data_IF_592556284396
#
_entry.id   IF_592556284396
#
_cell.length_a   1.000
_cell.length_b   1.000
_cell.length_c   1.000
_cell.angle_alpha   90.00
_cell.angle_beta   90.00
_cell.angle_gamma   90.00
#
_symmetry.space_group_name_H-M   'P 1'
#
loop_
_entity.id
_entity.type
_entity.pdbx_description
1 polymer ?
#
# COMPACT_ATOMS: atom_id res chain seq x y z
N UNK A 1 9.79 -22.12 26.58
CA UNK A 1 9.13 -22.52 25.42
C UNK A 1 8.61 -20.77 25.65
N UNK A 2 9.10 -20.19 25.17
CA UNK A 2 8.08 -18.58 24.85
C UNK A 2 7.09 -18.65 24.35
N UNK A 3 6.15 -18.76 24.62
CA UNK A 3 4.85 -18.42 23.38
C UNK A 3 4.97 -17.59 22.55
N UNK A 4 4.80 -18.37 20.95
CA UNK A 4 5.23 -17.68 19.80
C UNK A 4 4.01 -16.66 19.75
N UNK A 5 4.23 -15.32 19.73
CA UNK A 5 3.78 -14.57 19.98
C UNK A 5 2.82 -14.41 18.71
N UNK A 6 1.66 -14.94 18.62
CA UNK A 6 0.91 -15.16 17.21
C UNK A 6 -0.19 -13.53 17.33
N UNK A 7 0.09 -12.97 16.24
CA UNK A 7 -0.39 -11.82 16.24
C UNK A 7 -1.80 -11.47 14.83
N UNK A 8 -2.73 -11.67 15.76
CA UNK A 8 -4.06 -12.05 15.09
C UNK A 8 -4.12 -10.16 14.42
N UNK A 9 -4.01 -9.36 15.11
CA UNK A 9 -4.32 -7.54 14.97
C UNK A 9 -3.76 -7.01 13.35
N UNK A 10 -2.40 -7.94 13.05
CA UNK A 10 -1.73 -7.40 12.13
C UNK A 10 -2.41 -7.46 11.05
N UNK A 11 -3.74 -8.95 10.70
CA UNK A 11 -4.11 -9.07 9.88
C UNK A 11 -5.28 -8.56 9.23
N UNK A 12 -5.88 -7.91 9.93
CA UNK A 12 -7.23 -7.19 9.68
C UNK A 12 -7.34 -6.49 8.57
N UNK A 13 -6.49 -5.94 8.34
CA UNK A 13 -6.42 -4.41 7.56
C UNK A 13 -5.70 -4.84 6.02
N UNK A 14 -5.15 -6.65 6.24
CA UNK A 14 -4.21 -7.10 4.89
C UNK A 14 -5.29 -8.13 4.41
N UNK A 15 -6.38 -8.64 5.37
CA UNK A 15 -6.86 -9.67 5.26
C UNK A 15 -7.84 -9.79 3.46
N UNK A 16 -8.39 -8.10 3.67
CA UNK A 16 -9.04 -7.72 2.23
C UNK A 16 -8.63 -8.41 1.36
N UNK A 17 -7.24 -8.29 0.84
CA UNK A 17 -6.31 -8.23 -0.17
C UNK A 17 -5.80 -10.22 -0.04
N UNK A 18 -5.70 -10.60 0.59
CA UNK A 18 -5.63 -11.88 1.01
C UNK A 18 -6.69 -12.72 0.39
N UNK A 19 -8.06 -12.29 -0.03
CA UNK A 19 -9.02 -13.27 -0.44
C UNK A 19 -9.53 -12.58 -1.17
N UNK A 20 -8.66 -11.79 -2.06
CA UNK A 20 -9.49 -11.48 -3.68
C UNK A 20 -8.65 -12.85 -4.41
N UNK A 21 -8.99 -13.07 -5.79
CA UNK A 21 -8.84 -13.66 -6.39
C UNK A 21 -7.68 -13.78 -7.32
N UNK A 22 -7.77 -12.46 -7.55
CA UNK A 22 -6.11 -12.17 -8.08
C UNK A 22 -5.03 -11.02 -7.13
N UNK A 23 -4.04 -11.93 -6.18
CA UNK A 23 -3.58 -11.32 -5.65
C UNK A 23 -2.57 -9.85 -6.26
N UNK A 24 -3.12 -8.84 -4.76
CA UNK A 24 -2.24 -7.84 -5.34
C UNK A 24 -1.11 -7.35 -5.08
N UNK A 25 -0.27 -7.58 -5.90
CA UNK A 25 1.44 -7.93 -5.47
C UNK A 25 2.26 -6.31 -6.87
N UNK A 26 2.37 -5.33 -5.85
CA UNK A 26 3.16 -4.71 -6.74
C UNK A 26 4.58 -4.27 -6.49
N UNK A 27 5.18 -3.60 -7.38
CA UNK A 27 6.50 -4.09 -7.43
C UNK A 27 7.29 -2.84 -7.62
N UNK A 28 8.69 -2.29 -6.72
CA UNK A 28 9.31 -1.66 -6.53
C UNK A 28 10.81 -2.31 -8.18
N UNK A 29 11.26 -1.08 -8.64
CA UNK A 29 12.30 -1.60 -9.60
C UNK A 29 13.43 -0.73 -9.56
N UNK A 30 14.72 -1.38 -9.08
CA UNK A 30 16.07 -0.03 -8.98
C UNK A 30 16.98 -0.96 -10.25
N UNK A 31 17.93 0.23 -11.07
CA UNK A 31 18.81 -0.64 -11.40
C UNK A 31 19.69 0.49 -10.98
N UNK A 32 20.89 -0.21 -11.35
CA UNK A 32 22.38 0.13 -10.36
C UNK A 32 22.97 0.28 -11.88
N UNK A 33 23.97 1.18 -11.38
CA UNK A 33 25.04 1.44 -12.46
C UNK A 33 26.03 0.07 -12.72
N UNK A 34 26.44 -1.15 -12.19
CA UNK A 34 26.71 -2.29 -11.96
C UNK A 34 25.64 -3.19 -12.04
N UNK A 35 26.31 -4.44 -12.54
CA UNK A 35 25.68 -5.78 -12.46
C UNK A 35 25.63 -6.03 -11.02
N UNK A 36 24.12 -6.81 -10.57
CA UNK A 36 23.73 -6.58 -9.46
C UNK A 36 24.68 -8.18 -8.87
N UNK A 37 25.61 -8.57 -7.96
CA UNK A 37 26.19 -9.76 -7.39
C UNK A 37 24.74 -10.29 -6.01
N UNK A 38 24.49 -11.16 -6.77
CA UNK A 38 22.94 -12.09 -6.15
C UNK A 38 23.60 -12.55 -4.97
N UNK A 39 24.83 -12.72 -4.49
CA UNK A 39 25.54 -13.32 -3.28
C UNK A 39 25.36 -12.20 -2.12
N UNK A 40 26.24 -10.67 -2.65
CA UNK A 40 26.03 -9.66 -1.74
C UNK A 40 24.67 -9.57 -1.18
N UNK A 41 23.59 -9.27 -2.56
CA UNK A 41 21.97 -9.13 -2.42
C UNK A 41 21.25 -9.90 -1.35
N UNK A 42 21.63 -11.26 -1.58
CA UNK A 42 21.71 -12.46 -0.31
C UNK A 42 21.78 -11.64 1.26
N UNK A 43 22.72 -11.76 0.96
CA UNK A 43 23.84 -11.09 2.77
C UNK A 43 22.84 -9.79 3.32
N UNK A 44 22.62 -8.96 2.39
CA UNK A 44 21.95 -8.00 2.68
C UNK A 44 20.44 -8.37 3.05
N UNK A 45 19.60 -8.94 2.32
CA UNK A 45 18.67 -9.51 2.61
C UNK A 45 18.55 -10.34 3.95
N UNK A 46 19.19 -11.01 4.35
CA UNK A 46 19.22 -11.58 5.75
C UNK A 46 19.57 -11.15 6.88
N UNK A 47 20.50 -10.01 6.59
CA UNK A 47 20.78 -8.91 7.89
C UNK A 47 19.84 -8.20 7.88
N UNK A 48 19.05 -7.64 6.69
CA UNK A 48 17.81 -6.79 6.96
C UNK A 48 16.64 -7.23 7.61
N UNK A 49 16.55 -8.89 7.25
CA UNK A 49 15.59 -9.41 7.80
C UNK A 49 15.60 -9.94 9.24
N UNK A 50 16.92 -9.85 9.81
CA UNK A 50 17.26 -10.40 11.21
C UNK A 50 17.12 -9.10 12.32
N UNK A 51 17.38 -7.52 11.25
CA UNK A 51 16.64 -6.25 12.27
C UNK A 51 15.32 -6.04 12.17
N UNK A 52 14.47 -6.83 11.33
CA UNK A 52 12.91 -6.65 11.26
C UNK A 52 12.18 -8.29 11.16
N UNK A 53 12.08 -8.31 12.12
CA UNK A 53 11.29 -9.80 12.67
C UNK A 53 9.72 -9.47 11.91
N UNK A 54 9.16 -8.35 11.97
CA UNK A 54 7.63 -7.95 10.99
C UNK A 54 7.53 -8.77 9.90
N UNK A 55 8.50 -8.75 9.03
CA UNK A 55 8.75 -9.08 7.60
C UNK A 55 9.16 -10.82 7.84
N UNK A 56 9.78 -11.29 8.90
CA UNK A 56 10.02 -12.69 8.85
C UNK A 56 9.33 -13.60 9.21
N UNK A 57 7.88 -12.98 8.51
CA UNK A 57 6.29 -14.43 8.91
C UNK A 57 5.96 -15.09 7.60
N UNK A 58 5.62 -15.80 8.07
CA UNK A 58 4.42 -16.53 7.38
C UNK A 58 2.82 -16.46 7.83
N UNK A 59 2.07 -17.25 7.09
CA UNK A 59 0.70 -17.34 7.47
C UNK A 59 0.48 -18.97 7.78
N UNK A 60 -0.31 -18.71 8.68
CA UNK A 60 -1.37 -20.28 9.82
C UNK A 60 -2.15 -20.39 9.18
N UNK A 61 -2.64 -21.20 9.28
CA UNK A 61 -4.51 -21.60 9.30
C UNK A 61 -4.93 -22.22 10.56
N UNK A 62 -5.41 -22.24 11.50
CA UNK A 62 -6.08 -23.17 12.81
C UNK A 62 -7.75 -22.91 12.50
N UNK A 63 -8.43 -24.25 11.66
CA UNK A 63 -9.51 -24.13 11.39
C UNK A 63 -9.85 -22.75 10.66
N UNK A 64 -10.32 -22.09 10.80
CA UNK A 64 -11.24 -20.09 10.22
C UNK A 64 -10.37 -19.08 10.64
N UNK A 65 -9.34 -19.51 11.69
CA UNK A 65 -8.28 -18.33 11.85
C UNK A 65 -7.11 -18.15 11.37
N UNK A 66 -6.36 -17.02 11.03
CA UNK A 66 -5.35 -17.11 10.50
C UNK A 66 -4.35 -15.96 11.45
N UNK A 67 -2.97 -16.55 11.55
CA UNK A 67 -2.57 -16.27 12.42
C UNK A 67 -1.29 -15.87 11.81
N UNK A 68 -0.29 -14.63 11.93
CA UNK A 68 1.06 -14.84 11.48
C UNK A 68 1.80 -15.23 12.49
N UNK A 69 3.04 -16.17 12.35
CA UNK A 69 3.96 -16.62 12.87
C UNK A 69 5.31 -16.41 12.34
N UNK A 70 6.39 -16.40 13.30
CA UNK A 70 7.93 -16.49 13.00
C UNK A 70 8.11 -17.21 11.55
N UNK A 71 8.77 -16.81 10.15
CA UNK A 71 8.97 -18.06 9.23
C UNK A 71 10.68 -18.65 9.95
N UNK A 72 10.38 -19.87 9.63
CA UNK A 72 11.89 -20.24 9.81
C UNK A 72 12.45 -20.69 8.70
N UNK A 73 11.77 -20.83 7.48
CA UNK A 73 12.20 -21.24 5.86
C UNK A 73 13.49 -19.82 6.00
N UNK A 74 14.00 -20.49 4.76
CA UNK A 74 15.05 -19.11 4.32
C UNK A 74 14.41 -18.38 3.25
N UNK A 75 14.81 -16.90 3.56
CA UNK A 75 14.47 -16.08 2.13
C UNK A 75 15.19 -16.02 1.19
N UNK A 76 14.98 -16.68 -0.04
CA UNK A 76 15.85 -16.30 -0.84
C UNK A 76 15.71 -15.52 -2.00
N UNK A 77 17.13 -14.93 -2.70
CA UNK A 77 17.09 -13.96 -3.61
C UNK A 77 16.91 -14.66 -4.73
N UNK A 78 15.87 -14.91 -6.01
CA UNK A 78 15.53 -15.28 -6.78
C UNK A 78 16.70 -14.38 -8.22
N UNK A 79 16.62 -14.96 -8.90
CA UNK A 79 17.17 -14.78 -10.65
C UNK A 79 15.80 -14.48 -11.84
N UNK A 80 16.57 -13.67 -12.50
CA UNK A 80 15.42 -12.87 -13.24
C UNK A 80 14.56 -12.23 -13.07
N UNK A 81 13.52 -11.74 -14.05
CA UNK A 81 12.49 -10.30 -13.34
C UNK A 81 10.93 -11.09 -13.58
N UNK A 82 11.33 -12.23 -13.53
CA UNK A 82 9.48 -13.29 -13.47
C UNK A 82 9.15 -12.53 -11.87
N UNK A 83 7.98 -12.33 -11.51
CA UNK A 83 7.90 -12.15 -10.44
C UNK A 83 7.26 -13.09 -9.85
N UNK A 84 7.33 -13.38 -8.56
CA UNK A 84 7.28 -15.11 -8.20
C UNK A 84 5.92 -15.25 -7.44
N UNK A 85 4.98 -16.17 -7.40
CA UNK A 85 3.81 -16.28 -6.83
C UNK A 85 3.75 -16.31 -4.93
N UNK A 86 3.41 -15.24 -4.31
CA UNK A 86 3.73 -14.94 -3.15
C UNK A 86 2.18 -15.67 -2.58
N UNK A 87 2.28 -16.13 -1.47
CA UNK A 87 3.34 -17.19 -0.34
C UNK A 87 3.95 -18.56 -0.93
N UNK A 88 3.41 -19.00 -2.32
CA UNK A 88 3.58 -20.63 -2.59
C UNK A 88 5.02 -20.57 -3.11
N UNK A 89 5.58 -19.57 -4.05
CA UNK A 89 6.67 -19.91 -4.77
C UNK A 89 8.29 -19.23 -4.08
N UNK A 90 7.78 -18.42 -1.95
CA UNK A 90 8.20 -18.00 -1.79
C UNK A 90 8.90 -17.98 -0.06
N UNK A 91 9.25 -19.51 -0.26
CA UNK A 91 8.87 -20.43 1.02
C UNK A 91 7.79 -19.38 2.12
N UNK A 92 6.80 -19.20 2.11
CA UNK A 92 5.92 -18.60 2.78
C UNK A 92 5.92 -17.03 3.48
N UNK A 93 6.70 -16.70 2.90
CA UNK A 93 7.14 -15.28 2.97
C UNK A 93 5.90 -14.00 1.69
N UNK A 94 5.86 -12.97 2.05
CA UNK A 94 4.86 -12.04 1.38
C UNK A 94 5.70 -11.22 0.58
N UNK A 95 6.84 -11.41 0.52
CA UNK A 95 7.15 -10.18 -0.74
C UNK A 95 8.40 -11.41 -1.29
N UNK A 96 9.37 -10.63 -2.18
CA UNK A 96 10.26 -11.36 -2.77
C UNK A 96 11.22 -10.29 -3.39
N UNK A 97 12.70 -11.02 -3.10
CA UNK A 97 13.54 -10.20 -3.86
C UNK A 97 14.44 -10.67 -5.06
N UNK A 98 14.19 -10.27 -6.19
CA UNK A 98 14.96 -11.09 -7.19
C UNK A 98 15.71 -9.93 -8.17
N UNK A 99 16.99 -10.60 -8.61
CA UNK A 99 17.53 -9.64 -9.50
C UNK A 99 17.97 -10.11 -11.17
N UNK A 100 18.00 -9.05 -11.86
CA UNK A 100 18.68 -9.42 -13.30
C UNK A 100 19.28 -8.92 -13.91
N UNK A 101 20.78 -9.40 -14.81
CA UNK A 101 21.38 -8.27 -14.86
C UNK A 101 22.05 -7.25 -13.88
N UNK A 102 22.09 -5.67 -14.27
CA UNK A 102 21.73 -4.35 -13.24
C UNK A 102 20.29 -3.95 -12.36
N UNK A 103 19.71 -5.03 -12.26
CA UNK A 103 18.33 -4.60 -11.87
C UNK A 103 17.58 -5.18 -10.76
N UNK A 104 17.70 -4.82 -9.64
CA UNK A 104 16.95 -5.29 -8.54
C UNK A 104 15.39 -4.92 -8.42
N UNK A 105 15.06 -6.12 -7.74
CA UNK A 105 12.94 -6.16 -8.47
C UNK A 105 12.86 -6.60 -6.55
N UNK A 106 11.94 -5.78 -5.79
CA UNK A 106 11.12 -5.93 -4.94
C UNK A 106 9.71 -6.13 -5.22
N UNK A 107 9.11 -7.32 -5.02
CA UNK A 107 8.05 -7.42 -4.95
C UNK A 107 7.14 -7.88 -3.47
N UNK A 108 6.05 -7.48 -3.20
CA UNK A 108 5.39 -7.94 -1.83
C UNK A 108 3.84 -7.78 -2.08
N UNK A 109 3.65 -8.98 -1.80
CA UNK A 109 2.06 -9.20 -1.22
C UNK A 109 1.50 -7.86 -0.67
N UNK A 110 0.29 -6.96 -1.27
CA UNK A 110 -0.46 -6.02 -0.63
C UNK A 110 -0.90 -6.26 0.92
N UNK A 111 -1.32 -7.75 0.88
CA UNK A 111 -1.88 -8.22 2.29
C UNK A 111 -1.05 -8.23 3.41
N UNK A 112 0.39 -7.99 3.53
CA UNK A 112 1.52 -7.65 4.47
C UNK A 112 1.25 -6.19 5.19
N UNK A 113 1.70 -5.66 4.02
CA UNK A 113 2.71 -3.95 4.13
C UNK A 113 1.66 -2.88 2.82
N UNK A 114 1.62 -1.62 3.11
CA UNK A 114 1.66 -1.01 1.96
C UNK A 114 2.98 -0.10 1.37
N UNK A 115 2.92 0.38 0.55
CA UNK A 115 4.19 0.88 -0.08
C UNK A 115 5.25 1.97 0.93
N UNK A 116 4.21 2.38 1.59
CA UNK A 116 5.18 3.41 2.96
C UNK A 116 5.74 2.09 3.99
N UNK A 117 5.08 1.45 4.23
CA UNK A 117 5.50 0.26 5.29
C UNK A 117 6.57 -0.26 4.95
N UNK A 118 6.72 -0.32 3.63
CA UNK A 118 8.05 -1.82 3.19
C UNK A 118 9.28 -0.68 2.73
N UNK A 119 8.88 0.48 2.30
CA UNK A 119 10.02 1.08 2.13
C UNK A 119 11.26 1.57 2.61
N UNK A 120 11.13 1.94 4.33
CA UNK A 120 12.12 1.77 5.40
C UNK A 120 13.33 0.15 5.34
N UNK A 121 12.06 -0.87 5.31
CA UNK A 121 13.07 -2.31 4.86
C UNK A 121 13.70 -2.60 3.53
N UNK A 122 13.04 -1.97 2.32
CA UNK A 122 13.62 -1.99 1.06
C UNK A 122 14.71 -1.02 1.15
N UNK A 123 14.57 0.00 1.99
CA UNK A 123 16.12 0.79 1.40
C UNK A 123 16.99 0.10 2.62
N UNK A 124 16.83 -0.48 3.69
CA UNK A 124 17.57 -1.12 4.36
C UNK A 124 18.73 -2.05 3.56
N UNK A 125 17.51 -3.13 2.79
CA UNK A 125 18.16 -3.84 2.13
C UNK A 125 19.83 -3.38 1.00
N UNK A 126 18.70 -2.13 0.42
CA UNK A 126 19.79 -1.14 -0.42
C UNK A 126 20.73 -1.12 -0.48
N UNK A 127 20.86 -0.20 1.03
CA UNK A 127 22.23 0.40 1.96
C UNK A 127 22.89 -0.70 2.39
N UNK A 128 22.41 -1.98 3.04
CA UNK A 128 23.48 -2.95 3.43
C UNK A 128 24.33 -3.67 2.02
N UNK A 129 23.42 -3.96 1.10
CA UNK A 129 23.81 -3.87 -0.42
C UNK A 129 25.42 -3.44 -1.04
N UNK A 130 24.62 -2.07 -0.76
CA UNK A 130 26.19 -0.57 -1.21
C UNK A 130 27.11 -0.60 -0.60
N UNK A 131 26.81 -1.23 0.92
CA UNK A 131 27.76 -1.05 2.10
C UNK A 131 28.50 -2.56 1.32
N UNK A 132 28.47 -3.50 1.14
CA UNK A 132 28.99 -4.71 0.93
C UNK A 132 29.83 -4.66 -0.33
N UNK A 133 28.82 -4.10 -1.12
CA UNK A 133 29.14 -4.19 -2.46
C UNK A 133 30.49 -2.53 -3.04
N UNK A 134 30.09 -1.73 -2.59
CA UNK A 134 30.81 -0.47 -2.97
C UNK A 134 31.75 0.17 -1.70
N UNK A 135 31.53 -1.04 -0.68
CA UNK A 135 32.18 0.14 0.40
C UNK A 135 31.71 0.99 1.01
N UNK A 136 30.46 1.41 1.00
CA UNK A 136 30.03 2.68 1.42
C UNK A 136 29.35 2.39 3.06
N UNK A 137 29.57 3.84 3.60
CA UNK A 137 29.13 3.76 5.34
C UNK A 137 27.45 4.17 5.42
N UNK A 138 26.92 4.03 4.68
CA UNK A 138 25.41 4.09 4.70
C UNK A 138 25.11 3.55 6.26
N UNK A 139 24.66 4.56 7.52
CA UNK A 139 23.99 4.44 8.72
C UNK A 139 22.83 2.99 8.88
N UNK A 140 23.33 2.64 9.83
CA UNK A 140 22.00 1.58 9.95
C UNK A 140 20.66 2.45 10.92
N UNK A 141 20.06 3.40 10.42
CA UNK A 141 19.12 3.04 11.15
C UNK A 141 17.74 2.51 11.89
N UNK A 142 17.64 2.35 13.41
CA UNK A 142 16.33 1.34 13.39
C UNK A 142 15.53 1.40 12.43
N UNK A 143 15.12 0.11 12.40
CA UNK A 143 13.82 -0.18 11.14
C UNK A 143 12.76 0.16 11.98
N UNK A 144 11.48 0.36 11.43
CA UNK A 144 10.21 0.54 12.09
C UNK A 144 10.00 -0.46 12.78
N UNK A 145 9.10 0.24 14.09
CA UNK A 145 8.48 -1.26 14.76
C UNK A 145 7.10 -1.29 14.82
N UNK A 146 6.35 -2.11 14.80
CA UNK A 146 5.52 -2.37 14.41
C UNK A 146 4.03 -2.40 15.56
N UNK A 147 3.93 -1.51 16.32
CA UNK A 147 3.50 -1.36 17.64
C UNK A 147 1.27 -1.96 17.07
N UNK A 148 0.78 -2.67 17.94
CA UNK A 148 -0.30 -2.79 17.77
C UNK A 148 -1.74 -1.54 18.02
N UNK A 149 -2.60 -1.57 17.43
CA UNK A 149 -3.55 -0.64 17.66
C UNK A 149 -4.82 -1.50 18.40
N UNK A 150 -5.46 -0.75 19.36
CA UNK A 150 -6.12 -1.16 19.72
C UNK A 150 -7.85 -1.02 18.87
N UNK A 151 -8.02 -1.94 17.99
CA UNK A 151 -9.20 -2.04 16.93
C UNK A 151 -10.34 -2.30 17.71
N UNK A 152 -10.54 -2.70 19.14
CA UNK A 152 -11.25 -2.79 19.77
C UNK A 152 -12.29 -1.06 20.31
N UNK A 153 -11.07 -0.68 20.77
CA UNK A 153 -11.49 0.82 21.12
C UNK A 153 -11.42 1.84 20.00
N UNK A 154 -11.25 1.60 19.19
CA UNK A 154 -11.64 2.13 18.00
C UNK A 154 -12.95 1.81 17.18
N UNK A 155 -13.15 0.52 17.19
CA UNK A 155 -14.48 0.68 16.83
C UNK A 155 -15.82 1.00 17.75
N UNK A 156 -15.54 1.00 19.00
CA UNK A 156 -16.49 1.69 19.85
C UNK A 156 -16.96 3.03 20.05
N UNK A 157 -15.44 3.62 19.51
CA UNK A 157 -15.59 5.02 19.36
C UNK A 157 -16.01 5.46 18.37
N UNK A 158 -15.39 4.56 17.11
CA UNK A 158 -16.55 4.93 15.93
C UNK A 158 -17.34 3.95 15.69
N UNK A 159 -18.70 3.97 15.84
CA UNK A 159 -19.62 2.60 15.74
C UNK A 159 -19.81 2.50 13.99
N UNK A 160 -19.89 1.52 13.57
CA UNK A 160 -20.13 1.27 12.45
C UNK A 160 -21.24 1.76 11.65
N UNK A 161 -21.21 2.55 10.67
CA UNK A 161 -21.91 2.75 9.42
C UNK A 161 -22.12 1.95 8.22
N UNK A 162 -23.43 1.30 8.48
CA UNK A 162 -23.41 0.43 7.48
C UNK A 162 -23.58 1.32 6.48
N UNK A 163 -22.81 1.34 5.06
CA UNK A 163 -22.94 1.66 4.40
C UNK A 163 -24.19 1.06 3.24
N UNK A 164 -25.14 2.14 2.99
CA UNK A 164 -26.10 1.73 2.21
C UNK A 164 -25.86 0.97 0.99
N UNK A 165 -26.44 -0.58 0.87
CA UNK A 165 -25.71 -0.99 -0.48
C UNK A 165 -26.10 -0.19 -1.37
N UNK A 166 -27.37 1.04 -1.60
CA UNK A 166 -27.97 1.71 -2.85
C UNK A 166 -27.32 2.57 -3.32
N UNK A 167 -25.87 2.91 -2.78
CA UNK A 167 -25.14 4.02 -2.90
C UNK A 167 -23.59 3.44 -3.82
N UNK A 168 -24.09 1.80 -4.17
CA UNK A 168 -22.56 0.87 -4.50
C UNK A 168 -23.21 1.02 -5.95
N UNK A 169 -23.87 1.49 -6.92
CA UNK A 169 -23.87 1.40 -8.39
C UNK A 169 -22.81 1.79 -9.33
N UNK A 170 -21.67 0.94 -8.70
CA UNK A 170 -20.13 1.09 -9.97
C UNK A 170 -21.69 0.78 -10.81
N UNK A 171 -21.47 1.62 -12.09
CA UNK A 171 -21.24 1.00 -13.56
C UNK A 171 -19.68 0.78 -13.73
N UNK A 172 -19.96 -0.93 -13.64
CA UNK A 172 -18.91 -1.45 -14.35
C UNK A 172 -18.53 -1.46 -15.67
N UNK A 173 -17.27 -0.57 -16.19
CA UNK A 173 -17.36 -0.51 -17.59
C UNK A 173 -16.61 -2.13 -18.46
N UNK A 174 -17.30 -2.33 -18.48
CA UNK A 174 -16.65 -3.32 -19.37
C UNK A 174 -15.83 -3.33 -20.26
N UNK A 175 -14.75 -3.29 -20.11
CA UNK A 175 -13.80 -3.27 -20.83
C UNK A 175 -13.79 -4.91 -21.43
N UNK A 176 -14.27 -5.16 -22.72
CA UNK A 176 -13.96 -6.82 -23.74
C UNK A 176 -13.12 -6.89 -23.74
N UNK A 177 -11.89 -6.64 -23.57
CA UNK A 177 -10.61 -7.30 -23.54
C UNK A 177 -9.63 -6.86 -22.83
N UNK A 178 -9.24 -8.17 -22.14
CA UNK A 178 -8.47 -8.39 -20.97
C UNK A 178 -6.80 -7.59 -21.67
N UNK A 179 -6.70 -7.11 -22.56
CA UNK A 179 -5.25 -6.00 -23.06
C UNK A 179 -5.06 -5.44 -21.80
N UNK A 180 -4.04 -5.76 -21.42
CA UNK A 180 -3.38 -4.55 -20.45
C UNK A 180 -2.51 -3.19 -21.18
N UNK A 181 -3.63 -2.09 -21.47
CA UNK A 181 -2.52 -1.03 -22.06
C UNK A 181 -1.95 0.12 -20.98
N UNK A 182 -0.19 -0.06 -21.42
CA UNK A 182 0.09 1.00 -20.16
C UNK A 182 0.56 2.01 -20.49
N UNK A 183 -0.17 3.38 -20.29
CA UNK A 183 0.83 5.07 -20.91
C UNK A 183 1.92 5.18 -19.88
N UNK A 184 2.92 5.69 -20.28
CA UNK A 184 3.59 6.63 -19.52
C UNK A 184 3.82 7.93 -19.84
N UNK A 185 3.06 8.66 -18.72
CA UNK A 185 3.58 10.18 -19.42
C UNK A 185 4.07 10.66 -18.21
N UNK A 186 5.50 11.46 -18.30
CA UNK A 186 6.37 11.87 -17.66
C UNK A 186 6.30 13.80 -17.32
N UNK A 187 5.65 13.48 -16.42
CA UNK A 187 5.68 14.96 -15.82
C UNK A 187 6.75 15.71 -14.85
N UNK A 188 6.93 17.12 -14.63
CA UNK A 188 7.71 17.76 -13.98
C UNK A 188 7.55 17.87 -12.61
N UNK A 189 7.87 17.41 -11.63
CA UNK A 189 7.72 17.77 -10.27
C UNK A 189 7.17 19.28 -10.32
N UNK A 190 7.95 20.55 -10.79
CA UNK A 190 8.02 21.70 -10.87
C UNK A 190 6.60 22.32 -11.84
N UNK A 191 6.30 21.75 -12.70
CA UNK A 191 5.20 21.85 -13.51
C UNK A 191 3.82 21.21 -12.44
N UNK A 192 3.76 20.87 -11.83
CA UNK A 192 2.68 20.35 -11.04
C UNK A 192 2.20 21.05 -9.87
N UNK A 193 3.73 21.31 -9.16
CA UNK A 193 3.66 22.44 -8.06
C UNK A 193 2.96 23.63 -8.47
N UNK A 194 4.00 24.42 -9.89
CA UNK A 194 3.42 25.21 -10.31
C UNK A 194 1.57 25.62 -10.33
N UNK A 195 1.16 24.38 -11.06
CA UNK A 195 -0.02 24.48 -11.62
C UNK A 195 -1.24 24.29 -10.14
N UNK A 196 -0.81 23.80 -9.08
CA UNK A 196 -1.18 23.16 -7.92
C UNK A 196 -1.40 24.63 -7.11
N UNK A 197 -0.09 25.79 -6.82
CA UNK A 197 0.02 27.33 -6.52
C UNK A 197 -0.68 28.03 -7.05
N UNK A 198 -0.79 28.23 -8.43
CA UNK A 198 -1.46 29.14 -9.37
C UNK A 198 -3.26 28.61 -9.37
N UNK A 199 -3.70 27.67 -8.46
CA UNK A 199 -4.88 27.30 -8.38
C UNK A 199 -5.43 26.91 -7.14
N UNK A 200 -4.73 27.62 -6.13
CA UNK A 200 -4.99 27.44 -4.69
C UNK A 200 -4.88 26.07 -4.11
N UNK A 201 -4.34 25.01 -4.99
CA UNK A 201 -4.42 23.22 -4.46
C UNK A 201 -3.27 23.12 -3.98
N UNK A 202 -3.11 21.44 -4.08
CA UNK A 202 -2.36 20.77 -3.55
C UNK A 202 -1.46 20.02 -5.18
N UNK A 203 -0.84 20.42 -5.15
CA UNK A 203 0.12 19.31 -6.61
C UNK A 203 -0.99 17.94 -6.70
N UNK A 204 -1.20 17.23 -5.94
CA UNK A 204 -2.26 16.14 -5.91
C UNK A 204 -3.21 16.29 -6.19
N UNK A 205 -4.21 17.72 -6.16
CA UNK A 205 -5.31 17.65 -6.47
C UNK A 205 -5.63 17.73 -8.04
N UNK A 206 -4.40 18.65 -8.20
CA UNK A 206 -4.36 19.71 -9.40
C UNK A 206 -3.99 18.78 -10.42
N UNK A 207 -3.20 17.24 -10.10
CA UNK A 207 -3.39 16.27 -10.97
C UNK A 207 -4.24 15.67 -11.10
N UNK A 208 -4.92 15.41 -10.29
CA UNK A 208 -6.38 14.50 -10.10
C UNK A 208 -7.21 15.44 -10.69
N UNK A 209 -7.65 16.34 -10.88
CA UNK A 209 -7.97 17.28 -11.50
C UNK A 209 -7.95 17.17 -12.84
N UNK A 210 -6.88 17.45 -13.31
CA UNK A 210 -6.31 17.16 -14.90
C UNK A 210 -7.14 15.89 -15.78
N UNK A 211 -6.67 14.85 -14.55
CA UNK A 211 -7.58 13.45 -15.20
C UNK A 211 -8.77 13.29 -15.02
N UNK A 212 -9.43 14.18 -13.83
CA UNK A 212 -10.62 14.35 -14.11
C UNK A 212 -11.13 14.76 -15.71
N UNK A 213 -10.85 16.02 -15.89
CA UNK A 213 -11.43 16.50 -17.26
C UNK A 213 -10.49 15.54 -18.32
N UNK A 214 -9.69 15.12 -18.37
CA UNK A 214 -9.20 13.96 -19.42
C UNK A 214 -10.25 13.01 -19.29
N UNK A 215 -10.78 12.33 -18.27
CA UNK A 215 -11.15 11.23 -18.74
C UNK A 215 -12.98 11.74 -18.63
N UNK A 216 -13.45 12.60 -18.26
CA UNK A 216 -14.65 12.89 -18.55
C UNK A 216 -14.95 13.28 -20.45
N UNK A 217 -13.54 14.07 -20.89
CA UNK A 217 -13.55 14.12 -22.50
C UNK A 217 -13.28 13.10 -23.11
N UNK A 218 -12.90 11.97 -22.75
CA UNK A 218 -12.63 10.71 -23.36
C UNK A 218 -14.06 9.77 -23.03
N UNK A 219 -14.21 9.88 -21.72
CA UNK A 219 -15.43 9.02 -21.70
C UNK A 219 -16.87 9.88 -22.36
N UNK A 220 -16.96 10.87 -22.50
CA UNK A 220 -18.13 11.43 -22.57
C UNK A 220 -18.89 11.70 -21.40
N UNK A 221 -18.33 11.93 -20.29
CA UNK A 221 -19.48 11.89 -18.96
C UNK A 221 -18.81 13.15 -18.52
N UNK A 222 -20.56 13.93 -17.75
CA UNK A 222 -20.76 15.12 -17.19
C UNK A 222 -20.00 14.83 -15.39
N UNK A 223 -19.48 13.76 -15.44
CA UNK A 223 -19.12 13.23 -13.85
C UNK A 223 -18.13 12.31 -13.53
N UNK A 224 -17.03 12.52 -13.21
CA UNK A 224 -15.96 11.54 -12.75
C UNK A 224 -16.03 11.36 -11.25
N UNK A 225 -16.39 10.24 -10.77
CA UNK A 225 -15.73 9.71 -9.31
C UNK A 225 -14.39 8.90 -9.18
N UNK A 226 -13.80 9.68 -8.36
CA UNK A 226 -12.60 8.58 -8.15
C UNK A 226 -12.47 8.50 -6.51
N UNK A 227 -10.92 7.48 -7.31
CA UNK A 227 -10.84 7.63 -4.99
C UNK A 227 -9.68 7.51 -4.82
N UNK A 228 -8.59 7.54 -3.83
CA UNK A 228 -7.33 8.06 -3.49
C UNK A 228 -6.83 7.47 -2.06
N UNK A 229 -6.11 6.93 -2.07
CA UNK A 229 -5.48 6.61 -0.70
C UNK A 229 -4.67 7.57 -0.11
N UNK A 230 -5.18 7.44 1.11
CA UNK A 230 -4.68 8.67 2.21
C UNK A 230 -4.27 7.33 3.81
N UNK A 231 -3.02 7.71 4.07
CA UNK A 231 -2.19 7.10 5.23
C UNK A 231 -2.86 7.38 6.35
N UNK A 232 -3.02 6.80 7.25
CA UNK A 232 -3.37 6.82 8.24
C UNK A 232 -2.81 6.80 10.14
N UNK A 233 -1.26 6.37 9.63
CA UNK A 233 -0.50 6.21 10.87
C UNK A 233 -0.47 6.95 11.59
N UNK A 234 -0.24 8.63 11.00
CA UNK A 234 -0.58 9.39 12.21
C UNK A 234 -1.87 9.93 12.83
N UNK A 235 -2.87 9.70 12.25
CA UNK A 235 -3.91 9.75 12.58
C UNK A 235 -4.61 8.22 14.07
N UNK A 236 -3.58 7.00 13.95
CA UNK A 236 -4.01 6.32 14.57
C UNK A 236 -3.19 5.95 15.42
N UNK A 237 -1.75 7.05 15.54
CA UNK A 237 -0.72 7.14 16.53
C UNK A 237 0.38 6.38 16.13
N UNK A 238 0.79 5.21 15.21
CA UNK A 238 1.53 4.28 14.92
C UNK A 238 2.58 4.87 13.67
N UNK A 239 3.40 5.94 13.73
CA UNK A 239 4.04 6.24 12.61
C UNK A 239 4.82 5.75 12.15
N UNK A 240 5.10 4.32 12.21
CA UNK A 240 6.53 3.81 12.09
C UNK A 240 6.39 2.52 12.01
N UNK A 241 4.48 2.17 12.09
CA UNK A 241 4.21 0.50 11.64
C UNK A 241 4.29 0.66 10.00
N UNK A 242 4.74 -0.90 9.72
CA UNK A 242 4.91 -1.37 8.82
C UNK A 242 4.00 -2.05 8.15
N UNK A 243 2.76 -2.58 8.66
CA UNK A 243 1.49 -2.75 8.17
C UNK A 243 0.99 -2.04 7.18
N UNK A 244 -0.35 -2.70 6.32
CA UNK A 244 -1.20 -1.55 6.15
C UNK A 244 -1.80 -0.63 6.84
N UNK A 245 -1.83 0.62 6.66
CA UNK A 245 -2.22 1.81 7.36
C UNK A 245 -2.94 2.75 6.30
N UNK A 246 -3.43 2.01 5.21
CA UNK A 246 -3.96 3.29 3.78
C UNK A 246 -5.26 2.77 3.95
N UNK A 247 -6.45 3.79 3.82
CA UNK A 247 -7.93 3.81 3.50
C UNK A 247 -7.73 4.39 1.94
N UNK A 248 -8.77 3.88 1.78
CA UNK A 248 -9.75 4.44 0.70
C UNK A 248 -10.29 5.67 0.79
N UNK A 249 -10.68 6.75 0.29
CA UNK A 249 -11.40 7.99 0.53
C UNK A 249 -11.86 8.00 -1.30
N UNK A 250 -12.75 8.75 -1.21
CA UNK A 250 -13.28 8.84 -2.43
C UNK A 250 -14.22 10.05 -2.75
N UNK A 251 -14.16 10.50 -3.52
CA UNK A 251 -14.39 11.90 -3.95
C UNK A 251 -15.21 12.22 -5.59
N UNK A 252 -15.89 13.45 -5.92
CA UNK A 252 -16.49 13.13 -7.16
C UNK A 252 -16.46 14.89 -7.77
N UNK A 253 -16.37 14.96 -9.02
CA UNK A 253 -16.56 16.05 -9.75
C UNK A 253 -17.16 16.34 -11.29
N UNK A 254 -18.18 17.05 -10.49
CA UNK A 254 -19.29 17.33 -11.97
C UNK A 254 -18.43 18.35 -12.88
N UNK A 255 -18.76 17.71 -14.23
CA UNK A 255 -17.88 18.47 -15.68
C UNK A 255 -18.86 18.58 -16.76
N UNK A 256 -18.37 20.01 -16.92
CA UNK A 256 -18.96 20.19 -18.54
C UNK A 256 -17.90 20.87 -19.22
N UNK A 257 -18.86 20.93 -20.80
CA UNK A 257 -18.11 20.76 -21.92
C UNK A 257 -16.96 22.12 -21.67
N UNK A 258 -15.89 22.29 -22.22
CA UNK A 258 -14.62 23.22 -21.68
C UNK A 258 -14.74 24.03 -20.58
N UNK A 259 -14.95 23.15 -19.46
CA UNK A 259 -14.27 22.90 -18.02
C UNK A 259 -13.12 23.34 -17.95
N UNK A 260 -12.54 23.85 -17.41
CA UNK A 260 -10.98 24.41 -17.03
C UNK A 260 -10.90 23.99 -15.29
N UNK A 261 -9.71 23.63 -15.12
CA UNK A 261 -9.24 23.08 -13.73
C UNK A 261 -9.49 24.33 -12.56
N UNK A 262 -9.39 25.54 -12.64
CA UNK A 262 -9.61 26.57 -12.05
C UNK A 262 -11.01 26.94 -11.35
N UNK A 263 -11.68 26.11 -12.43
CA UNK A 263 -13.06 26.57 -11.83
C UNK A 263 -13.49 25.01 -11.12
N UNK A 264 -13.21 24.15 -10.62
CA UNK A 264 -13.09 23.12 -9.61
C UNK A 264 -12.27 22.75 -8.72
N UNK A 265 -11.03 22.92 -9.07
CA UNK A 265 -9.75 22.43 -8.03
C UNK A 265 -9.54 23.10 -6.98
N UNK A 266 -9.98 24.27 -6.52
CA UNK A 266 -10.02 24.53 -5.06
C UNK A 266 -10.64 23.63 -4.09
N UNK A 267 -12.01 24.09 -4.52
CA UNK A 267 -13.41 23.30 -3.95
C UNK A 267 -13.10 21.81 -3.83
N UNK A 268 -12.19 20.79 -4.45
CA UNK A 268 -11.75 19.71 -4.75
C UNK A 268 -10.53 19.59 -4.02
N UNK A 269 -9.92 20.35 -3.64
CA UNK A 269 -8.59 20.35 -2.55
C UNK A 269 -9.41 20.49 -1.08
N UNK A 270 -10.13 21.75 -1.12
CA UNK A 270 -10.83 21.62 0.70
C UNK A 270 -11.58 20.26 0.44
N UNK A 271 -11.98 19.60 0.09
CA UNK A 271 -12.50 18.17 0.04
C UNK A 271 -11.73 16.86 0.47
N UNK A 272 -10.85 16.80 0.08
CA UNK A 272 -9.74 16.08 -0.29
C UNK A 272 -8.72 16.29 0.98
N UNK A 273 -8.79 18.22 1.78
CA UNK A 273 -8.26 17.86 3.22
C UNK A 273 -9.27 17.62 4.49
N UNK A 274 -10.23 18.14 4.02
CA UNK A 274 -11.42 17.63 4.74
C UNK A 274 -11.36 16.37 4.91
N UNK A 275 -11.05 15.45 3.97
CA UNK A 275 -11.15 13.52 4.36
C UNK A 275 -10.48 13.11 5.18
N UNK A 276 -8.93 13.67 4.74
CA UNK A 276 -7.93 13.66 4.90
C UNK A 276 -7.63 14.19 6.57
N UNK A 277 -8.07 14.65 7.09
CA UNK A 277 -8.47 15.03 8.83
C UNK A 277 -8.28 13.70 9.47
N UNK A 278 -7.48 13.97 10.85
CA UNK A 278 -7.28 13.03 11.97
C UNK A 278 -8.70 12.10 11.91
N UNK A 279 -9.33 12.56 12.11
CA UNK A 279 -11.05 12.19 12.74
C UNK A 279 -11.56 11.85 11.76
N UNK A 280 -11.67 11.97 10.42
CA UNK A 280 -12.01 11.43 9.63
C UNK A 280 -11.16 10.29 9.29
N UNK A 281 -10.09 10.30 9.32
CA UNK A 281 -8.52 9.28 9.08
C UNK A 281 -9.62 8.01 9.70
N UNK A 282 -9.53 8.11 11.22
CA UNK A 282 -9.88 7.40 12.44
C UNK A 282 -11.26 6.51 11.45
N UNK A 283 -12.10 7.59 11.71
CA UNK A 283 -13.54 7.17 11.37
C UNK A 283 -13.49 5.89 10.34
N UNK A 284 -12.74 5.87 9.02
CA UNK A 284 -12.58 5.26 8.03
C UNK A 284 -12.25 4.62 8.15
N UNK A 285 -10.77 4.24 8.72
CA UNK A 285 -10.10 3.14 9.38
C UNK A 285 -10.74 2.09 10.27
N UNK A 286 -12.10 2.98 11.32
CA UNK A 286 -12.95 1.98 12.16
C UNK A 286 -13.63 1.74 11.31
N UNK A 287 -14.54 2.13 10.27
CA UNK A 287 -15.40 1.36 9.20
C UNK A 287 -14.75 0.34 8.45
N UNK A 288 -13.56 0.79 7.55
CA UNK A 288 -12.81 -0.65 7.02
C UNK A 288 -12.50 -1.97 8.15
N UNK A 289 -11.49 -1.99 8.77
CA UNK A 289 -11.55 -2.42 9.96
C UNK A 289 -12.73 -3.14 10.87
N UNK A 290 -13.47 -2.13 11.07
CA UNK A 290 -14.82 -2.81 12.01
C UNK A 290 -15.50 -3.91 11.57
N UNK A 291 -15.71 -3.69 10.46
CA UNK A 291 -16.70 -4.84 9.38
C UNK A 291 -16.14 -6.54 9.92
N UNK A 292 -14.52 -6.50 9.45
CA UNK A 292 -14.10 -7.40 9.71
C UNK A 292 -13.73 -8.03 11.38
N UNK A 293 -13.43 -7.17 11.99
CA UNK A 293 -13.32 -7.45 13.49
C UNK A 293 -14.95 -7.69 13.95
N UNK A 294 -16.04 -7.46 13.73
CA UNK A 294 -17.32 -8.14 13.51
C UNK A 294 -17.71 -9.52 13.25
N UNK A 295 -17.20 -9.63 12.29
CA UNK A 295 -17.23 -10.74 11.88
C UNK A 295 -16.42 -11.85 11.77
N UNK A 296 -15.45 -11.40 12.77
CA UNK A 296 -14.19 -12.32 13.88
C UNK A 296 -15.21 -12.95 15.14
N UNK A 297 -15.51 -11.78 15.63
CA UNK A 297 -16.45 -12.01 16.71
C UNK A 297 -17.71 -12.59 16.94
N UNK A 298 -18.21 -13.02 16.01
CA UNK A 298 -19.49 -13.38 15.58
C UNK A 298 -18.92 -14.77 15.30
N UNK A 299 -17.78 -15.45 15.42
CA UNK A 299 -17.15 -16.92 15.14
C UNK A 299 -16.43 -17.23 16.32
N UNK A 300 -16.67 -16.74 17.51
CA UNK A 300 -16.83 -17.01 18.65
C UNK A 300 -17.85 -18.00 19.55
N UNK A 301 -17.64 -19.58 20.02
CA UNK A 301 -18.48 -20.33 20.04
C UNK A 301 -19.38 -19.90 21.05
#
# INVERSE_FOLDING_TARGET
>A
MEETQRSAEYIFQGIMYYFRREKVCPRYQFTLKDPVDPALLQRALDAALQAAPYFKVRMVWEKQDAFLEPNPEPCLVYRGSTQPQMPEQTNGYFFAVSCEESTVYFDWFHFLMDGHGVSPFLTRILELYCNLRYGTAFADPPLPSSPAYDIAALVERYPLQLMDETTLQREVVQTCESTMHRARVRLTKQSLVRKGVENGAKPFTALMGLLCIALGEYLGKDAIQYSYSGDTRDAMGVPDASYNCVCSFQDGVALHEGIRLEEFVGPMDAAVRESLTPERKRRKMADQMGWVYKVDQQKAP
#
